data_IF_804992657216
#
_entry.id   IF_804992657216
#
_cell.length_a   1.000
_cell.length_b   1.000
_cell.length_c   1.000
_cell.angle_alpha   90.00
_cell.angle_beta   90.00
_cell.angle_gamma   90.00
#
_symmetry.space_group_name_H-M   'P 1'
#
loop_
_entity.id
_entity.type
_entity.pdbx_description
1 polymer ?
#
# COMPACT_ATOMS: atom_id res chain seq x y z
N UNK A 1 69.07 2.08 11.46
CA UNK A 1 68.37 3.54 11.47
C UNK A 1 68.01 3.11 9.89
N UNK A 2 66.84 3.70 9.66
CA UNK A 2 65.77 4.74 10.20
C UNK A 2 64.23 4.11 9.29
N UNK A 3 63.67 3.57 10.05
CA UNK A 3 61.85 4.59 10.37
C UNK A 3 61.54 5.06 8.60
N UNK A 4 60.60 4.99 8.16
CA UNK A 4 59.27 5.90 7.97
C UNK A 4 58.19 4.82 7.19
N UNK A 5 57.40 4.66 7.79
CA UNK A 5 55.61 4.28 7.91
C UNK A 5 54.74 5.53 6.73
N UNK A 6 54.41 5.09 5.65
CA UNK A 6 53.52 6.08 5.07
C UNK A 6 52.42 4.96 4.36
N UNK A 7 51.23 4.38 5.21
CA UNK A 7 49.80 4.04 5.14
C UNK A 7 49.23 5.48 4.18
N UNK A 8 49.00 5.26 2.80
CA UNK A 8 47.44 5.92 2.52
C UNK A 8 47.36 5.20 0.86
N UNK A 9 46.23 5.23 0.68
CA UNK A 9 44.60 5.42 0.77
C UNK A 9 44.33 4.84 0.35
N UNK A 10 43.08 4.25 1.43
CA UNK A 10 41.58 3.60 1.02
C UNK A 10 40.65 4.26 0.83
N UNK A 11 40.04 4.72 -0.26
CA UNK A 11 38.55 5.14 -0.76
C UNK A 11 38.25 4.94 -1.62
N UNK A 12 37.08 3.98 -1.19
CA UNK A 12 36.40 3.27 -2.41
C UNK A 12 35.17 4.55 -2.61
N UNK A 13 34.88 5.40 -3.37
CA UNK A 13 33.45 5.93 -3.26
C UNK A 13 32.67 4.91 -4.13
N UNK A 14 32.40 4.00 -3.04
CA UNK A 14 30.71 3.18 -3.69
C UNK A 14 29.54 4.04 -2.83
N UNK A 15 29.42 5.68 -3.43
CA UNK A 15 28.64 6.63 -3.30
C UNK A 15 27.31 5.84 -3.72
N UNK A 16 26.68 4.70 -3.56
CA UNK A 16 26.06 4.41 -3.56
C UNK A 16 24.59 5.69 -3.32
N UNK A 17 24.47 6.20 -3.88
CA UNK A 17 22.69 6.98 -3.73
C UNK A 17 21.72 6.05 -3.58
N UNK A 18 21.33 5.62 -2.62
CA UNK A 18 19.84 4.94 -2.24
C UNK A 18 19.24 6.23 -2.02
N UNK A 19 18.70 6.38 -3.53
CA UNK A 19 17.98 7.13 -3.59
C UNK A 19 16.52 6.54 -3.49
N UNK A 20 16.08 6.62 -2.11
CA UNK A 20 14.85 5.87 -1.84
C UNK A 20 14.08 6.97 -2.67
N UNK A 21 13.08 6.09 -3.21
CA UNK A 21 11.89 6.78 -3.99
C UNK A 21 11.32 7.69 -2.69
N UNK A 22 11.68 9.40 -3.62
CA UNK A 22 10.94 10.11 -3.04
C UNK A 22 9.45 10.46 -2.89
N UNK A 23 8.79 10.04 -2.06
CA UNK A 23 7.46 10.23 -2.06
C UNK A 23 7.04 11.45 -2.08
N UNK A 24 6.51 11.96 -3.65
CA UNK A 24 6.06 13.19 -4.31
C UNK A 24 4.62 13.53 -3.96
N UNK A 25 4.22 14.71 -3.60
CA UNK A 25 2.81 15.20 -3.04
C UNK A 25 1.80 14.47 -3.66
N UNK A 26 2.19 13.52 -4.77
CA UNK A 26 1.11 13.16 -5.54
C UNK A 26 1.11 11.42 -5.84
N UNK A 27 1.85 11.10 -4.72
CA UNK A 27 1.99 9.20 -4.60
C UNK A 27 0.59 8.99 -3.60
N UNK A 28 0.10 7.89 -3.99
CA UNK A 28 -0.74 7.21 -3.24
C UNK A 28 -0.24 6.59 -1.90
N UNK A 29 -1.26 7.10 -0.91
CA UNK A 29 -0.43 7.14 0.76
C UNK A 29 -0.96 5.00 0.42
N UNK A 30 -1.88 4.27 -0.22
CA UNK A 30 -2.19 2.89 -0.40
C UNK A 30 -2.29 2.72 -1.85
N UNK A 31 -1.68 1.65 -2.75
CA UNK A 31 -2.19 1.10 -3.43
C UNK A 31 -2.76 -0.07 -3.23
N UNK A 32 -4.18 -0.32 -3.22
CA UNK A 32 -4.64 -1.82 -2.98
C UNK A 32 -5.10 -2.55 -4.85
N UNK A 33 -4.50 -3.31 -5.04
CA UNK A 33 -4.88 -4.62 -6.11
C UNK A 33 -6.29 -5.15 -6.48
N UNK A 34 -7.50 -5.19 -6.79
CA UNK A 34 -8.91 -5.70 -6.42
C UNK A 34 -9.14 -6.92 -7.83
N UNK A 35 -9.28 -7.87 -7.45
CA UNK A 35 -9.67 -8.78 -8.55
C UNK A 35 -11.29 -9.53 -7.53
N UNK A 36 -12.16 -9.97 -8.94
CA UNK A 36 -13.47 -10.72 -8.73
C UNK A 36 -13.73 -12.11 -8.26
N UNK A 37 -12.13 -12.79 -8.02
CA UNK A 37 -13.02 -13.81 -7.77
C UNK A 37 -11.93 -13.83 -6.00
N UNK A 38 -11.93 -15.04 -5.46
CA UNK A 38 -12.15 -15.64 -3.42
C UNK A 38 -10.48 -15.51 -3.45
N UNK A 39 -9.65 -15.16 -4.36
CA UNK A 39 -8.15 -16.10 -3.97
C UNK A 39 -6.90 -15.18 -4.32
N UNK A 40 -7.24 -13.59 -5.30
CA UNK A 40 -6.33 -12.78 -5.51
C UNK A 40 -5.48 -13.74 -6.73
N UNK A 41 -6.15 -14.65 -7.54
CA UNK A 41 -5.73 -14.75 -8.92
C UNK A 41 -6.26 -14.16 -9.81
N UNK A 42 -5.64 -14.25 -11.20
CA UNK A 42 -5.80 -13.74 -11.85
C UNK A 42 -7.19 -13.82 -12.49
N UNK A 43 -7.78 -13.29 -13.46
CA UNK A 43 -7.80 -11.38 -13.47
C UNK A 43 -7.46 -10.44 -12.78
N UNK A 44 -6.52 -9.44 -12.41
CA UNK A 44 -6.98 -8.15 -11.84
C UNK A 44 -7.78 -7.12 -12.58
N UNK A 45 -8.80 -6.84 -11.36
CA UNK A 45 -9.53 -5.93 -12.63
C UNK A 45 -9.34 -4.58 -12.19
N UNK A 46 -7.90 -3.84 -11.52
CA UNK A 46 -8.10 -2.49 -11.61
C UNK A 46 -6.99 -2.24 -9.68
N UNK A 47 -7.02 -1.26 -10.03
CA UNK A 47 -5.80 -0.78 -8.77
C UNK A 47 -7.17 0.71 -8.12
N UNK A 48 -6.74 0.30 -7.03
CA UNK A 48 -7.84 1.28 -5.92
C UNK A 48 -6.12 1.91 -5.29
N UNK A 49 -6.26 3.29 -5.73
CA UNK A 49 -4.88 4.36 -4.59
C UNK A 49 -5.70 5.32 -4.22
N UNK A 50 -5.05 5.02 -2.84
CA UNK A 50 -5.64 6.31 -2.25
C UNK A 50 -5.07 7.01 -1.91
N UNK A 51 -5.59 8.27 -1.95
CA UNK A 51 -4.60 9.67 -2.17
C UNK A 51 -5.24 10.60 -0.62
N UNK A 52 -4.13 11.38 -0.15
CA UNK A 52 -4.02 12.05 1.12
C UNK A 52 -5.97 12.65 1.12
N UNK A 53 -6.42 13.33 0.37
CA UNK A 53 -8.02 13.95 0.23
C UNK A 53 -8.82 12.81 0.59
N UNK A 54 -8.33 11.45 0.31
CA UNK A 54 -9.82 10.52 0.63
C UNK A 54 -9.35 9.63 2.06
N UNK A 55 -7.97 10.15 2.81
CA UNK A 55 -7.89 9.56 4.13
C UNK A 55 -9.20 9.85 5.15
N UNK A 56 -9.60 8.85 6.16
CA UNK A 56 -10.68 9.38 6.84
C UNK A 56 -12.02 9.25 6.30
N UNK A 57 -12.52 9.01 4.99
CA UNK A 57 -12.98 8.92 4.15
C UNK A 57 -13.72 7.62 3.68
N UNK A 58 -15.33 7.27 3.54
CA UNK A 58 -15.50 6.17 3.26
C UNK A 58 -15.12 6.38 1.54
N UNK A 59 -14.87 5.29 1.01
CA UNK A 59 -14.53 5.27 -0.79
C UNK A 59 -15.56 4.33 -1.20
N UNK A 60 -16.10 4.72 -1.96
CA UNK A 60 -17.11 3.48 -2.78
C UNK A 60 -16.05 2.19 -3.83
N UNK A 61 -16.17 0.96 -3.45
CA UNK A 61 -16.07 0.14 -4.61
C UNK A 61 -17.35 -0.41 -5.51
N UNK A 62 -18.23 0.75 -6.13
CA UNK A 62 -18.99 0.51 -6.82
C UNK A 62 -18.44 0.90 -8.28
N UNK A 63 -18.23 -0.40 -8.65
CA UNK A 63 -17.08 -0.52 -9.92
C UNK A 63 -18.25 -1.77 -11.23
N UNK A 64 -18.02 -1.42 -12.30
CA UNK A 64 -18.54 -2.55 -13.23
C UNK A 64 -18.40 -3.87 -12.44
N UNK A 65 -17.49 -4.45 -11.68
CA UNK A 65 -16.93 -5.71 -11.25
C UNK A 65 -17.35 -5.47 -9.80
N UNK A 66 -17.57 -6.91 -9.22
CA UNK A 66 -18.01 -7.23 -8.49
C UNK A 66 -16.34 -7.50 -7.93
N UNK A 67 -15.98 -7.15 -6.25
CA UNK A 67 -14.53 -7.21 -5.71
C UNK A 67 -14.97 -8.17 -4.86
N UNK A 68 -13.89 -9.40 -4.56
CA UNK A 68 -14.33 -10.26 -3.56
C UNK A 68 -12.72 -10.22 -2.76
N UNK A 69 -12.24 -10.14 -3.48
CA UNK A 69 -10.60 -10.13 -2.96
C UNK A 69 -10.03 -8.92 -3.19
N UNK A 70 -8.63 -8.60 -2.37
CA UNK A 70 -8.11 -7.38 -2.68
C UNK A 70 -6.26 -7.94 -1.94
N UNK A 71 -6.02 -6.82 -2.72
CA UNK A 71 -4.03 -7.50 -1.86
C UNK A 71 -3.50 -5.96 -2.07
N UNK A 72 -2.67 -5.41 -1.03
CA UNK A 72 -2.59 -4.50 -0.66
C UNK A 72 -0.83 -4.73 -1.54
N UNK A 73 -0.56 -3.55 -2.45
CA UNK A 73 0.65 -3.45 -2.97
C UNK A 73 1.56 -2.95 -2.26
N UNK A 74 1.08 -2.07 -1.80
CA UNK A 74 1.71 -0.88 -1.50
C UNK A 74 1.54 0.39 0.06
N UNK A 75 1.75 0.37 0.67
CA UNK A 75 1.43 1.68 1.60
C UNK A 75 3.34 2.81 1.53
N UNK A 76 2.69 3.72 1.64
CA UNK A 76 3.83 5.06 1.38
C UNK A 76 4.08 4.94 2.73
N UNK A 77 5.72 5.63 3.19
CA UNK A 77 6.14 6.24 4.44
C UNK A 77 5.15 6.93 4.74
N UNK A 78 3.69 7.87 4.50
CA UNK A 78 3.35 8.53 4.71
C UNK A 78 2.05 8.13 5.75
N UNK A 79 1.68 7.23 4.86
CA UNK A 79 0.54 6.04 5.66
C UNK A 79 1.25 5.61 6.81
N UNK A 80 2.00 5.43 7.30
CA UNK A 80 2.34 4.71 8.25
C UNK A 80 1.81 4.57 9.67
N UNK A 81 1.08 3.80 10.68
CA UNK A 81 0.22 4.22 11.38
C UNK A 81 -1.08 4.30 10.65
N UNK A 82 -1.82 4.29 9.74
CA UNK A 82 -2.63 3.74 8.90
C UNK A 82 -2.90 2.67 8.87
N UNK A 83 -4.71 2.17 9.00
CA UNK A 83 -4.71 1.07 8.64
C UNK A 83 -6.10 1.20 7.38
N UNK A 84 -5.86 0.42 6.62
CA UNK A 84 -7.07 0.25 5.87
C UNK A 84 -8.46 -1.07 6.00
N UNK A 85 -8.87 -0.19 5.85
CA UNK A 85 -10.53 -1.49 6.21
C UNK A 85 -11.70 -1.33 4.89
N UNK A 86 -12.25 -2.69 5.11
CA UNK A 86 -12.89 -2.84 3.63
C UNK A 86 -14.27 -3.36 4.52
N UNK A 87 -15.42 -3.10 3.98
CA UNK A 87 -17.00 -3.25 4.80
C UNK A 87 -17.50 -3.98 3.08
N UNK A 88 -18.93 -5.11 3.53
CA UNK A 88 -19.62 -5.21 2.80
C UNK A 88 -20.59 -4.28 1.85
N UNK A 89 -20.76 -2.97 2.85
CA UNK A 89 -22.14 -2.60 1.91
C UNK A 89 -21.26 -0.91 1.45
N UNK A 90 -22.17 0.02 0.90
CA UNK A 90 -21.18 0.92 0.19
C UNK A 90 -21.06 2.54 0.98
N UNK A 91 -21.52 2.34 2.46
CA UNK A 91 -21.36 3.74 3.28
C UNK A 91 -20.35 3.18 4.73
N UNK A 92 -19.14 2.18 4.74
CA UNK A 92 -18.63 2.24 5.52
C UNK A 92 -19.20 1.32 6.98
N UNK A 93 -20.20 0.34 6.70
CA UNK A 93 -20.82 0.51 8.02
C UNK A 93 -20.98 -1.13 8.70
N UNK A 94 -20.98 -1.83 7.65
CA UNK A 94 -21.38 -3.16 7.51
C UNK A 94 -19.96 -4.11 7.64
N UNK A 95 -19.77 -5.34 8.23
CA UNK A 95 -18.83 -6.46 8.19
C UNK A 95 -17.52 -5.68 7.88
N UNK A 96 -17.45 -4.78 8.61
CA UNK A 96 -15.87 -4.30 8.73
C UNK A 96 -14.68 -4.89 9.31
N UNK A 97 -13.69 -4.93 8.28
CA UNK A 97 -12.31 -5.81 7.80
C UNK A 97 -11.17 -5.10 7.94
N UNK A 98 -10.48 -5.43 9.01
CA UNK A 98 -8.97 -5.10 8.50
C UNK A 98 -8.05 -5.75 7.87
N UNK A 99 -7.42 -4.87 6.80
CA UNK A 99 -6.61 -5.52 5.68
C UNK A 99 -5.32 -5.28 6.26
N UNK A 100 -4.11 -6.38 6.12
CA UNK A 100 -3.11 -6.02 6.40
C UNK A 100 -2.17 -6.25 5.35
N UNK A 101 -0.84 -5.89 5.35
CA UNK A 101 -0.26 -5.36 3.81
C UNK A 101 0.41 -6.75 3.92
N UNK A 102 0.91 -7.15 2.36
CA UNK A 102 1.15 -8.18 2.03
C UNK A 102 0.86 -9.70 1.99
N UNK A 103 -0.96 -9.80 2.30
CA UNK A 103 -1.36 -10.85 2.10
C UNK A 103 -2.95 -10.74 1.24
N UNK A 104 -2.72 -11.62 0.60
CA UNK A 104 -4.43 -11.75 -0.10
C UNK A 104 -5.75 -11.77 1.15
N UNK A 105 -6.69 -10.80 1.10
CA UNK A 105 -7.55 -10.60 2.03
C UNK A 105 -9.12 -11.03 1.10
N UNK A 106 -9.85 -11.99 1.84
CA UNK A 106 -10.56 -12.53 0.77
C UNK A 106 -11.97 -12.52 1.55
N UNK A 107 -13.03 -11.85 1.02
CA UNK A 107 -14.07 -11.07 1.82
C UNK A 107 -14.87 -12.40 1.61
N UNK A 108 -15.98 -12.64 2.45
CA UNK A 108 -17.20 -13.53 3.01
C UNK A 108 -18.23 -13.60 1.82
N UNK A 109 -18.15 -11.88 1.76
CA UNK A 109 -19.19 -10.91 0.88
C UNK A 109 -18.13 -10.68 -0.16
N UNK A 110 -18.96 -9.85 -1.40
CA UNK A 110 -18.17 -8.73 -2.00
C UNK A 110 -18.34 -7.79 -0.98
N UNK A 111 -17.00 -6.69 -1.30
CA UNK A 111 -16.71 -5.91 -0.77
C UNK A 111 -17.67 -4.25 -1.41
N UNK A 112 -18.16 -3.58 -0.51
CA UNK A 112 -19.04 -2.17 -1.53
C UNK A 112 -17.98 -0.79 -1.09
N UNK A 113 -17.44 -1.02 -0.13
CA UNK A 113 -16.40 0.38 0.26
C UNK A 113 -15.10 0.01 0.86
N UNK A 114 -14.30 0.88 1.60
CA UNK A 114 -13.02 0.85 1.92
C UNK A 114 -12.64 2.33 2.75
N UNK A 115 -11.98 2.06 3.61
CA UNK A 115 -11.68 3.01 4.16
C UNK A 115 -10.07 3.35 4.85
N UNK A 116 -9.36 4.24 4.40
CA UNK A 116 -7.76 4.39 4.97
C UNK A 116 -8.40 5.46 6.54
N UNK A 117 -7.82 4.77 7.12
CA UNK A 117 -8.02 5.68 8.80
C UNK A 117 -6.93 5.73 9.05
N UNK A 118 -6.44 6.87 9.28
CA UNK A 118 -5.30 7.20 9.63
C UNK A 118 -5.19 8.12 10.94
N UNK A 119 -4.71 7.83 12.39
CA UNK A 119 -4.83 8.34 13.61
C UNK A 119 -3.86 9.98 13.69
#
# INVERSE_FOLDING_TARGET
MHFTTIVASVAALAMGASAAPASGPYDPFAQVRLYPQSDCEQPNVGYLSVRRSGINKCGQLDGTYTIKSLNIEQITDNAKGCTLYTFSDVSCKEDRQEVSVGSCHTGAKQYGSYLLSCE
#
